data_IF_407462145554
#
_entry.id   IF_407462145554
#
_cell.length_a   1.000
_cell.length_b   1.000
_cell.length_c   1.000
_cell.angle_alpha   90.00
_cell.angle_beta   90.00
_cell.angle_gamma   90.00
#
_symmetry.space_group_name_H-M   'P 1'
#
loop_
_entity.id
_entity.type
_entity.pdbx_description
1 polymer ?
#
# COMPACT_ATOMS: atom_id res chain seq x y z
N UNK A 1 -0.84 20.54 4.66
CA UNK A 1 -0.18 19.35 2.94
C UNK A 1 -0.64 20.11 2.05
N UNK A 2 -2.02 20.72 1.55
CA UNK A 2 -1.62 22.06 0.23
C UNK A 2 -0.28 23.02 0.47
N UNK A 3 -0.46 23.84 1.61
CA UNK A 3 0.63 24.56 1.28
C UNK A 3 2.33 24.11 1.21
N UNK A 4 2.43 23.08 1.72
CA UNK A 4 3.87 22.47 1.58
C UNK A 4 3.81 21.54 0.00
N UNK A 5 2.64 21.40 -0.73
CA UNK A 5 2.90 21.10 -2.21
C UNK A 5 2.78 21.87 -2.81
N UNK A 6 2.17 23.00 -2.54
CA UNK A 6 2.41 24.22 -3.35
C UNK A 6 4.15 24.49 -3.49
N UNK A 7 4.57 24.69 -1.95
CA UNK A 7 5.99 25.37 -1.64
C UNK A 7 6.84 24.31 -3.15
N UNK A 8 6.73 23.20 -2.13
CA UNK A 8 7.65 22.25 -3.41
C UNK A 8 7.25 22.37 -4.83
N UNK A 9 6.33 22.49 -5.15
CA UNK A 9 5.94 22.93 -6.72
C UNK A 9 6.79 24.04 -7.17
N UNK A 10 6.42 24.67 -6.38
CA UNK A 10 7.46 26.21 -6.58
C UNK A 10 9.01 26.33 -6.93
N UNK A 11 9.40 25.37 -5.96
CA UNK A 11 10.91 24.99 -6.36
C UNK A 11 11.55 23.88 -7.31
N UNK A 12 10.47 23.08 -7.86
CA UNK A 12 10.85 22.05 -8.84
C UNK A 12 10.66 22.63 -10.18
N UNK A 13 11.56 22.39 -10.76
CA UNK A 13 11.58 22.11 -12.31
C UNK A 13 9.91 21.27 -12.54
N UNK A 14 9.71 22.11 -14.20
CA UNK A 14 7.94 21.58 -14.80
C UNK A 14 8.58 20.18 -15.32
N UNK A 15 9.28 19.76 -15.71
CA UNK A 15 9.23 18.45 -15.82
C UNK A 15 9.18 17.01 -14.44
N UNK A 16 9.52 17.76 -13.56
CA UNK A 16 10.14 17.04 -12.31
C UNK A 16 8.17 16.67 -11.32
N UNK A 17 8.04 15.17 -11.45
CA UNK A 17 6.79 14.61 -11.06
C UNK A 17 7.14 14.90 -9.85
N UNK A 18 5.68 15.56 -9.45
CA UNK A 18 5.32 15.59 -7.73
C UNK A 18 4.25 14.58 -7.51
N UNK A 19 4.85 13.43 -6.40
CA UNK A 19 4.15 12.77 -5.59
C UNK A 19 3.80 12.57 -4.57
N UNK A 20 3.01 11.63 -4.09
CA UNK A 20 2.56 11.54 -2.53
C UNK A 20 1.99 10.18 -2.51
N UNK A 21 2.48 9.45 -0.76
CA UNK A 21 1.48 8.26 -0.58
C UNK A 21 0.63 9.42 0.03
N UNK A 22 -0.50 9.02 0.20
CA UNK A 22 -1.74 9.15 0.66
C UNK A 22 -2.77 7.88 0.46
N UNK A 23 -3.16 8.17 2.24
CA UNK A 23 -4.38 7.20 3.09
C UNK A 23 -5.22 7.72 2.48
N UNK A 24 -6.62 7.01 1.70
CA UNK A 24 -7.89 7.65 1.66
C UNK A 24 -8.82 7.47 2.52
N UNK A 25 -8.20 6.43 3.31
CA UNK A 25 -9.33 6.25 4.70
C UNK A 25 -8.56 5.94 5.70
N UNK A 26 -8.67 6.41 6.77
CA UNK A 26 -7.92 5.50 8.03
C UNK A 26 -8.53 4.61 8.54
N UNK A 27 -9.87 4.40 8.17
CA UNK A 27 -10.97 3.07 8.70
C UNK A 27 -10.67 2.92 10.27
N UNK A 28 -11.15 4.16 10.95
CA UNK A 28 -10.69 4.71 12.33
C UNK A 28 -12.24 5.56 12.73
N UNK A 29 -13.11 4.87 13.65
CA UNK A 29 -14.59 5.74 13.60
C UNK A 29 -14.51 7.13 13.57
N UNK A 30 -15.85 7.87 13.06
CA UNK A 30 -15.70 8.86 13.01
C UNK A 30 -15.88 9.48 14.69
N UNK A 31 -15.17 10.43 14.91
CA UNK A 31 -14.98 11.78 14.32
C UNK A 31 -13.48 11.56 14.01
N UNK A 32 -12.46 10.41 14.61
CA UNK A 32 -11.23 10.39 14.74
C UNK A 32 -10.42 9.99 13.50
N UNK A 33 -11.04 9.44 12.38
CA UNK A 33 -10.95 9.20 11.57
C UNK A 33 -10.81 9.88 9.98
N UNK A 34 -10.00 9.99 9.32
CA UNK A 34 -10.22 10.93 7.94
C UNK A 34 -10.32 9.51 6.88
N UNK A 35 -11.74 10.11 5.96
CA UNK A 35 -11.97 9.64 5.35
C UNK A 35 -12.88 8.70 5.19
N UNK A 36 -13.51 8.14 6.38
CA UNK A 36 -15.03 7.85 7.15
C UNK A 36 -16.00 8.09 7.28
N UNK A 37 -17.53 7.24 7.46
CA UNK A 37 -18.67 7.37 7.47
C UNK A 37 -19.27 8.42 8.84
N UNK A 38 -19.42 9.03 9.11
CA UNK A 38 -20.19 9.80 10.11
C UNK A 38 -21.48 8.84 10.99
N UNK A 39 -22.21 8.04 9.86
CA UNK A 39 -22.69 6.83 10.88
C UNK A 39 -22.97 5.74 10.71
N UNK A 40 -21.91 5.08 9.91
CA UNK A 40 -21.61 3.82 9.98
C UNK A 40 -20.27 3.40 10.49
N UNK A 41 -19.69 2.83 11.36
CA UNK A 41 -18.23 2.44 12.20
C UNK A 41 -17.23 1.86 11.26
N UNK A 42 -16.08 2.70 11.41
CA UNK A 42 -14.95 2.06 10.41
C UNK A 42 -15.79 2.15 8.56
N UNK A 43 -16.43 2.49 8.32
CA UNK A 43 -16.77 2.53 7.25
C UNK A 43 -16.31 3.39 5.85
N UNK A 44 -15.53 3.16 4.91
CA UNK A 44 -14.89 3.95 3.82
C UNK A 44 -16.41 5.02 3.81
N UNK A 45 -15.89 6.30 3.60
CA UNK A 45 -16.59 7.74 3.10
C UNK A 45 -15.13 8.31 2.11
N UNK A 46 -15.16 8.29 1.35
CA UNK A 46 -14.06 8.65 0.23
C UNK A 46 -14.55 10.12 0.04
N UNK A 47 -15.39 11.10 0.19
CA UNK A 47 -15.32 12.45 0.12
C UNK A 47 -14.88 13.20 0.43
N UNK A 48 -14.19 13.27 1.68
CA UNK A 48 -12.81 14.08 2.29
C UNK A 48 -11.88 13.99 1.12
N UNK A 49 -11.74 12.39 1.16
CA UNK A 49 -10.28 11.92 0.34
C UNK A 49 -10.54 12.65 -1.08
N UNK A 50 -11.55 12.56 -1.66
CA UNK A 50 -11.96 13.32 -3.16
C UNK A 50 -11.62 14.61 -3.34
N UNK A 51 -12.37 15.19 -1.97
CA UNK A 51 -11.66 16.78 -2.56
C UNK A 51 -10.02 17.01 -2.11
N UNK A 52 -9.65 16.41 -0.57
CA UNK A 52 -8.57 16.59 -0.99
C UNK A 52 -7.48 16.17 -1.89
N UNK A 53 -7.61 15.24 -2.79
CA UNK A 53 -7.04 14.76 -3.86
C UNK A 53 -7.02 15.61 -5.02
N UNK A 54 -8.58 16.37 -5.33
CA UNK A 54 -8.62 17.51 -6.79
C UNK A 54 -7.85 18.96 -5.97
N UNK A 55 -7.93 19.09 -4.94
CA UNK A 55 -7.00 20.22 -4.21
C UNK A 55 -5.73 20.06 -4.43
N UNK A 56 -4.87 18.82 -4.23
CA UNK A 56 -3.49 18.60 -4.11
C UNK A 56 -3.33 18.58 -5.87
N UNK A 57 -4.00 18.19 -6.64
CA UNK A 57 -4.06 17.92 -7.74
C UNK A 57 -3.73 19.84 -8.70
N UNK A 58 -4.75 20.51 -8.51
CA UNK A 58 -4.70 21.93 -8.66
C UNK A 58 -3.41 22.71 -8.36
N UNK A 59 -2.29 22.13 -7.24
CA UNK A 59 -0.84 22.58 -6.81
C UNK A 59 -0.13 21.87 -7.49
N UNK A 60 -0.60 20.71 -8.94
CA UNK A 60 0.43 20.43 -9.51
C UNK A 60 0.84 19.05 -9.22
N UNK A 61 0.10 18.29 -8.08
CA UNK A 61 0.43 16.57 -8.15
C UNK A 61 -0.28 16.28 -9.00
N UNK A 62 0.37 15.20 -9.24
CA UNK A 62 0.52 14.49 -10.74
C UNK A 62 0.18 12.77 -10.24
N UNK A 63 0.82 11.96 -9.48
CA UNK A 63 0.87 11.07 -8.70
C UNK A 63 0.64 10.79 -7.28
N UNK A 64 0.05 9.50 -7.22
CA UNK A 64 -0.65 9.50 -6.02
C UNK A 64 -0.05 7.66 -5.35
N UNK A 65 0.67 7.41 -4.60
CA UNK A 65 0.57 5.76 -4.24
C UNK A 65 -0.82 5.84 -3.10
N UNK A 66 -1.44 5.26 -3.53
CA UNK A 66 -2.74 5.43 -2.78
C UNK A 66 -2.34 3.97 -1.29
N UNK A 67 -3.16 4.37 0.03
CA UNK A 67 -3.08 3.34 0.75
C UNK A 67 -4.41 3.58 1.43
N UNK A 68 -4.89 2.85 2.06
CA UNK A 68 -6.10 2.83 3.70
C UNK A 68 -5.02 2.37 4.90
N UNK A 69 -6.19 2.75 5.85
CA UNK A 69 -6.01 2.17 6.81
C UNK A 69 -4.69 3.26 8.19
N UNK A 70 -4.62 2.91 9.48
CA UNK A 70 -3.74 3.27 9.93
C UNK A 70 -2.48 2.25 10.20
N UNK A 71 -1.52 2.10 9.30
CA UNK A 71 -0.08 1.37 9.99
C UNK A 71 0.22 1.14 11.86
N UNK A 72 -0.27 1.89 12.14
CA UNK A 72 -0.16 1.69 13.95
C UNK A 72 -1.58 1.52 14.72
N UNK A 73 -2.59 2.07 13.80
CA UNK A 73 -3.82 1.11 14.61
C UNK A 73 -4.73 0.17 14.08
N UNK A 74 -4.52 0.03 12.63
CA UNK A 74 -5.44 -1.05 12.16
C UNK A 74 -4.46 -1.84 10.23
N UNK A 75 -3.24 -2.18 11.45
CA UNK A 75 -2.02 -2.30 10.10
C UNK A 75 -2.83 -3.40 9.33
N UNK A 76 -3.52 -4.12 9.50
CA UNK A 76 -4.11 -5.41 8.32
C UNK A 76 -5.20 -4.60 7.55
N UNK A 77 -5.84 -3.51 7.16
CA UNK A 77 -5.87 -3.02 6.52
C UNK A 77 -5.18 -1.80 5.62
N UNK A 78 -4.01 -1.55 6.37
CA UNK A 78 -3.00 -0.81 5.27
C UNK A 78 -2.19 -2.46 4.81
N UNK A 79 -2.21 -3.16 5.16
CA UNK A 79 -1.39 -4.04 4.50
C UNK A 79 -2.05 -5.68 5.05
N UNK A 80 -2.81 -6.33 4.59
CA UNK A 80 -3.54 -7.56 4.51
C UNK A 80 -2.70 -8.32 5.13
N UNK A 81 -2.79 -9.29 6.45
CA UNK A 81 -2.26 -10.49 6.66
C UNK A 81 -2.79 -11.25 7.03
N UNK A 82 -2.88 -12.82 7.18
CA UNK A 82 -3.14 -14.00 7.89
C UNK A 82 -2.63 -13.85 9.57
N UNK A 83 -1.33 -13.54 9.61
CA UNK A 83 -0.83 -14.01 10.73
C UNK A 83 0.61 -12.28 11.21
N UNK A 84 0.38 -11.72 12.10
CA UNK A 84 1.26 -10.67 12.42
C UNK A 84 1.07 -10.35 13.86
N UNK A 85 1.81 -9.09 14.28
CA UNK A 85 1.38 -8.85 16.06
C UNK A 85 -0.26 -9.46 16.56
N UNK A 86 -1.10 -9.34 15.69
CA UNK A 86 -2.31 -10.05 16.32
C UNK A 86 -3.12 -10.50 14.78
N UNK A 87 -3.84 -11.49 15.31
CA UNK A 87 -5.06 -12.10 14.54
C UNK A 87 -5.71 -10.77 13.75
N UNK A 88 -6.11 -10.75 12.24
CA UNK A 88 -6.87 -10.21 12.00
C UNK A 88 -8.19 -10.44 12.24
N UNK A 89 -9.12 -8.84 12.08
CA UNK A 89 -10.76 -9.80 12.89
C UNK A 89 -11.51 -10.02 11.47
N UNK A 90 -10.88 -10.18 9.84
CA UNK A 90 -11.38 -10.33 8.91
C UNK A 90 -10.05 -11.05 8.33
N UNK A 91 -11.07 -11.93 7.20
CA UNK A 91 -9.99 -12.59 5.90
C UNK A 91 -9.63 -11.53 5.40
N UNK A 92 -7.84 -11.86 5.05
CA UNK A 92 -7.17 -10.92 4.14
C UNK A 92 -7.63 -10.49 2.80
N UNK A 93 -8.29 -11.41 2.07
CA UNK A 93 -8.82 -10.94 0.87
C UNK A 93 -9.92 -9.75 0.91
N UNK A 94 -10.28 -9.55 2.28
CA UNK A 94 -11.43 -8.76 2.33
C UNK A 94 -10.76 -7.11 2.18
N UNK A 95 -9.15 -7.49 3.04
CA UNK A 95 -8.67 -6.22 3.02
C UNK A 95 -7.84 -5.97 1.25
N UNK A 96 -7.70 -7.16 0.60
CA UNK A 96 -7.20 -6.95 -0.42
C UNK A 96 -8.82 -6.20 -1.44
N UNK A 97 -9.99 -6.85 -1.47
CA UNK A 97 -10.61 -6.32 -1.52
C UNK A 97 -11.16 -5.09 -1.77
N UNK A 98 -11.07 -4.33 -0.45
CA UNK A 98 -11.16 -3.36 -0.49
C UNK A 98 -10.37 -1.56 -0.75
N UNK A 99 -8.98 -2.45 -0.78
CA UNK A 99 -7.94 -1.41 -1.30
C UNK A 99 -8.02 -1.48 -2.79
N UNK A 100 -8.39 -2.61 -3.73
CA UNK A 100 -8.66 -2.59 -5.05
C UNK A 100 -9.67 -1.97 -5.22
N UNK A 101 -11.08 -1.67 -4.60
CA UNK A 101 -12.39 -1.58 -5.03
C UNK A 101 -12.25 0.56 -4.41
N UNK A 102 -11.09 0.47 -3.29
CA UNK A 102 -11.16 2.11 -3.24
C UNK A 102 -10.21 2.80 -4.48
N UNK A 103 -8.87 2.03 -5.07
CA UNK A 103 -8.42 2.36 -5.99
C UNK A 103 -9.33 2.59 -7.13
N UNK A 104 -9.81 1.86 -7.61
CA UNK A 104 -10.92 1.87 -8.85
C UNK A 104 -12.29 3.28 -8.54
N UNK A 105 -12.47 3.21 -7.61
CA UNK A 105 -13.40 4.78 -6.79
C UNK A 105 -12.23 5.74 -6.94
N UNK A 106 -11.33 6.19 -6.65
CA UNK A 106 -10.66 6.87 -7.01
C UNK A 106 -10.13 7.15 -8.09
N UNK A 107 -9.53 6.55 -8.86
CA UNK A 107 -9.29 6.08 -10.38
C UNK A 107 -10.51 6.63 -10.93
N UNK A 108 -11.55 6.35 -10.60
CA UNK A 108 -13.08 6.94 -11.67
C UNK A 108 -12.98 8.04 -11.38
N UNK A 109 -13.08 8.22 -10.34
CA UNK A 109 -13.03 9.94 -10.14
C UNK A 109 -12.43 10.62 -10.60
N UNK A 110 -10.87 10.57 -10.71
CA UNK A 110 -9.79 10.96 -11.12
C UNK A 110 -8.75 10.41 -12.39
N UNK A 111 -9.49 10.18 -13.29
CA UNK A 111 -8.98 9.58 -14.57
C UNK A 111 -7.71 10.32 -15.19
N UNK A 112 -7.42 11.31 -15.06
CA UNK A 112 -5.66 11.76 -15.59
C UNK A 112 -5.12 11.57 -14.19
N UNK A 113 -5.32 11.39 -13.02
CA UNK A 113 -4.33 11.18 -11.79
C UNK A 113 -3.49 9.57 -12.29
N UNK A 114 -2.33 10.04 -12.55
CA UNK A 114 -1.62 8.48 -12.31
C UNK A 114 -1.37 8.02 -11.12
N UNK A 115 -2.39 6.76 -10.55
CA UNK A 115 -2.72 6.26 -9.73
C UNK A 115 -1.97 4.69 -9.13
N UNK A 116 -1.08 4.74 -8.11
CA UNK A 116 -0.56 3.63 -7.84
C UNK A 116 -1.42 2.71 -7.06
N UNK A 117 -2.11 2.11 -7.07
CA UNK A 117 -3.39 1.21 -6.72
C UNK A 117 -2.34 -0.08 -5.73
N UNK A 118 -2.76 -0.75 -4.51
CA UNK A 118 -1.66 -1.25 -3.63
C UNK A 118 -2.37 -2.57 -2.79
N UNK A 119 -1.55 -3.40 -2.06
CA UNK A 119 -2.51 -4.51 -1.42
C UNK A 119 -2.35 -5.91 -2.11
N UNK A 120 -1.51 -5.89 -3.43
CA UNK A 120 -1.21 -7.26 -4.08
C UNK A 120 -0.58 -8.14 -3.95
N UNK A 121 0.85 -7.88 -2.83
CA UNK A 121 1.66 -8.28 -2.67
C UNK A 121 0.79 -9.33 -1.69
N UNK A 122 -0.44 -9.80 -1.26
CA UNK A 122 -0.94 -10.94 0.07
C UNK A 122 -1.20 -11.68 -1.24
N UNK A 123 -1.64 -12.08 -2.63
CA UNK A 123 -1.93 -12.89 -3.96
C UNK A 123 -0.93 -13.45 -4.17
N UNK A 124 0.70 -13.51 -3.45
CA UNK A 124 1.58 -13.75 -3.84
C UNK A 124 1.76 -14.17 -5.70
N UNK A 125 1.88 -15.35 -5.59
CA UNK A 125 2.14 -15.72 -7.40
C UNK A 125 0.93 -15.50 -7.90
N UNK A 126 -0.09 -15.24 -7.59
CA UNK A 126 -1.75 -14.72 -8.24
C UNK A 126 -1.37 -13.23 -8.62
N UNK A 127 -0.39 -12.50 -8.28
CA UNK A 127 -0.51 -11.24 -7.82
C UNK A 127 -0.41 -10.29 -9.54
N UNK A 128 -0.19 -11.17 -10.33
CA UNK A 128 0.29 -10.71 -12.18
C UNK A 128 -1.22 -10.41 -12.24
N UNK A 129 -1.67 -11.60 -12.22
CA UNK A 129 -3.05 -11.93 -12.99
C UNK A 129 -4.07 -10.61 -12.66
N UNK A 130 -4.20 -10.94 -11.09
CA UNK A 130 -5.13 -9.63 -10.77
C UNK A 130 -5.02 -8.40 -11.12
N UNK A 131 -3.42 -7.98 -11.11
CA UNK A 131 -2.59 -6.72 -11.06
C UNK A 131 -3.11 -6.41 -13.07
N UNK A 132 -3.03 -7.32 -13.61
CA UNK A 132 -3.34 -7.08 -14.94
C UNK A 132 -4.43 -6.94 -15.06
N UNK A 133 -5.78 -7.26 -14.54
CA UNK A 133 -7.02 -7.51 -14.39
C UNK A 133 -6.93 -5.92 -13.88
N UNK A 134 -6.49 -5.30 -12.69
CA UNK A 134 -7.23 -3.81 -12.43
C UNK A 134 -6.33 -3.23 -13.74
N UNK A 135 -5.48 -3.12 -14.17
CA UNK A 135 -5.05 -2.29 -15.11
C UNK A 135 -5.92 -1.90 -16.25
N UNK A 136 -6.45 -3.39 -16.53
CA UNK A 136 -7.20 -3.62 -17.84
C UNK A 136 -8.48 -2.80 -17.83
N UNK A 137 -9.53 -3.26 -16.55
CA UNK A 137 -10.34 -2.62 -16.15
C UNK A 137 -10.50 -1.00 -15.59
N UNK A 138 -8.88 -0.14 -15.75
CA UNK A 138 -9.25 0.96 -15.29
C UNK A 138 -8.92 1.27 -13.40
N UNK A 139 -8.87 0.43 -12.76
CA UNK A 139 -8.90 0.35 -11.40
C UNK A 139 -7.90 1.16 -10.78
N UNK A 140 -6.38 1.00 -11.34
CA UNK A 140 -5.23 2.32 -11.00
C UNK A 140 -4.23 2.30 -12.74
N UNK A 141 -4.00 3.33 -12.22
CA UNK A 141 -2.88 3.51 -13.54
C UNK A 141 -1.57 2.58 -13.40
N UNK A 142 -1.07 2.29 -12.11
CA UNK A 142 0.02 1.64 -11.58
C UNK A 142 -0.21 0.96 -10.75
N UNK A 143 0.69 -0.24 -10.34
CA UNK A 143 0.28 -1.03 -9.40
C UNK A 143 1.96 -1.22 -8.26
N UNK A 144 1.50 -0.92 -7.45
CA UNK A 144 2.51 -1.07 -6.13
C UNK A 144 2.41 -2.29 -5.52
N UNK A 145 4.32 -2.79 -5.28
CA UNK A 145 4.26 -4.04 -4.64
C UNK A 145 5.50 -3.83 -3.52
N UNK A 146 4.65 -3.75 -2.25
CA UNK A 146 5.60 -3.52 -1.18
C UNK A 146 6.42 -4.31 -0.65
N UNK A 147 5.78 -5.25 0.34
CA UNK A 147 6.36 -6.66 0.66
C UNK A 147 7.17 -7.33 -0.07
N UNK A 148 6.64 -7.44 -1.56
CA UNK A 148 7.09 -8.70 -2.32
C UNK A 148 8.60 -7.75 -2.77
N UNK A 149 8.78 -6.63 -3.10
CA UNK A 149 9.95 -6.05 -3.01
C UNK A 149 11.21 -6.72 -2.15
N UNK A 150 10.74 -7.06 -0.98
CA UNK A 150 11.74 -7.19 -0.08
C UNK A 150 11.48 -8.88 -0.40
N UNK A 151 10.66 -9.31 -0.67
CA UNK A 151 10.84 -11.13 -0.81
C UNK A 151 11.33 -11.76 -2.35
N UNK A 152 11.72 -10.92 -3.18
CA UNK A 152 11.16 -11.30 -4.29
C UNK A 152 12.26 -9.68 -4.84
N UNK A 153 13.42 -9.80 -4.96
CA UNK A 153 14.00 -8.49 -5.94
C UNK A 153 13.71 -7.92 -7.45
N UNK A 154 13.44 -9.90 -8.11
CA UNK A 154 13.43 -9.95 -9.46
C UNK A 154 12.24 -9.65 -9.84
N UNK A 155 11.14 -9.37 -8.79
CA UNK A 155 9.57 -9.55 -9.16
C UNK A 155 9.06 -8.87 -10.46
N UNK A 156 9.35 -8.02 -11.01
CA UNK A 156 8.97 -7.39 -11.48
C UNK A 156 9.34 -7.60 -12.75
N UNK A 157 10.77 -7.89 -13.02
CA UNK A 157 11.00 -8.35 -14.58
C UNK A 157 10.12 -9.14 -14.82
N UNK A 158 10.51 -10.61 -13.63
CA UNK A 158 9.76 -11.96 -14.07
C UNK A 158 8.37 -11.80 -14.10
N UNK A 159 7.67 -10.95 -13.56
CA UNK A 159 6.36 -10.57 -13.64
C UNK A 159 5.97 -10.20 -15.31
N UNK A 160 6.46 -9.26 -15.15
CA UNK A 160 6.36 -8.73 -17.45
C UNK A 160 6.91 -9.96 -18.31
N UNK A 161 8.25 -10.88 -17.93
CA UNK A 161 8.15 -12.27 -18.89
C UNK A 161 7.48 -13.10 -18.07
N UNK A 162 6.51 -13.28 -17.18
CA UNK A 162 5.82 -14.53 -17.41
C UNK A 162 6.26 -15.70 -16.43
N UNK A 163 7.95 -15.10 -16.08
CA UNK A 163 8.67 -16.31 -15.41
C UNK A 163 8.72 -16.23 -13.68
N UNK A 164 7.49 -15.60 -13.10
CA UNK A 164 7.74 -15.74 -12.01
C UNK A 164 7.49 -16.88 -11.07
N UNK A 165 8.71 -17.25 -9.95
CA UNK A 165 9.18 -18.18 -9.39
C UNK A 165 8.12 -18.29 -7.82
N UNK A 166 7.09 -19.24 -7.73
CA UNK A 166 6.21 -18.93 -6.51
C UNK A 166 7.14 -19.32 -5.49
N UNK A 167 8.35 -20.06 -5.31
CA UNK A 167 8.69 -20.29 -4.04
C UNK A 167 9.62 -19.03 -3.49
N UNK A 168 9.79 -18.07 -4.36
CA UNK A 168 10.37 -16.50 -4.30
C UNK A 168 9.52 -14.96 -3.62
N UNK A 169 7.76 -15.24 -3.86
CA UNK A 169 6.95 -14.55 -3.37
C UNK A 169 7.25 -14.58 -2.34
N UNK A 170 6.09 -13.14 -1.38
CA UNK A 170 6.24 -12.81 -0.59
C UNK A 170 5.00 -13.92 -0.11
N UNK A 171 5.49 -14.56 1.24
CA UNK A 171 4.04 -15.16 2.36
C UNK A 171 3.23 -14.19 3.38
N UNK A 172 3.21 -13.06 3.22
CA UNK A 172 2.59 -12.03 3.54
C UNK A 172 2.58 -12.56 5.67
N UNK A 173 3.83 -13.06 5.80
CA UNK A 173 3.94 -13.29 7.82
C UNK A 173 4.09 -12.23 8.35
N UNK A 174 4.72 -11.14 7.66
CA UNK A 174 4.83 -10.04 8.91
C UNK A 174 6.31 -9.66 9.65
N UNK A 175 7.09 -10.71 9.62
CA UNK A 175 8.49 -10.48 9.84
C UNK A 175 9.65 -9.36 9.53
N UNK A 176 9.22 -9.44 8.19
CA UNK A 176 9.73 -7.82 7.86
C UNK A 176 9.53 -6.74 8.96
N UNK A 177 8.16 -6.32 9.18
CA UNK A 177 7.48 -5.76 10.03
C UNK A 177 8.21 -5.22 11.18
N UNK A 178 8.41 -6.59 11.66
CA UNK A 178 8.75 -6.99 13.37
C UNK A 178 10.31 -6.69 13.14
N UNK A 179 10.93 -6.80 12.24
CA UNK A 179 12.15 -6.10 12.57
C UNK A 179 12.46 -4.35 12.36
N UNK A 180 11.50 -4.09 11.51
CA UNK A 180 11.11 -2.58 11.42
C UNK A 180 10.84 -2.40 12.62
N UNK A 181 9.52 -2.68 13.49
CA UNK A 181 9.36 -2.05 15.01
C UNK A 181 10.15 -2.41 15.50
N UNK A 182 10.96 -3.38 15.71
CA UNK A 182 11.97 -3.45 16.94
C UNK A 182 13.28 -2.65 16.26
N UNK A 183 13.44 -1.67 15.26
CA UNK A 183 15.02 -0.76 15.25
C UNK A 183 15.32 -1.22 14.33
N UNK A 184 15.44 -2.88 14.00
CA UNK A 184 16.75 -2.87 12.65
C UNK A 184 16.62 -2.36 11.24
N UNK A 185 16.89 -3.09 10.71
CA UNK A 185 17.77 -3.37 9.45
C UNK A 185 16.52 -3.77 8.42
N UNK A 186 15.53 -3.51 8.39
CA UNK A 186 14.45 -4.37 7.55
C UNK A 186 14.74 -4.46 6.39
N UNK A 187 14.37 -6.29 6.05
CA UNK A 187 14.55 -7.12 5.13
C UNK A 187 13.29 -8.22 4.87
N UNK A 188 13.56 -9.32 4.30
CA UNK A 188 12.87 -10.61 4.59
C UNK A 188 13.41 -11.86 4.75
N UNK A 189 13.30 -11.93 6.20
CA UNK A 189 14.21 -13.32 6.78
C UNK A 189 13.77 -14.95 6.11
N UNK A 190 12.72 -14.57 5.71
CA UNK A 190 12.17 -15.63 4.93
C UNK A 190 13.26 -16.23 3.89
N UNK A 191 13.18 -15.06 2.70
CA UNK A 191 14.00 -15.35 1.68
C UNK A 191 15.49 -14.92 1.70
N UNK A 192 16.01 -13.95 2.53
CA UNK A 192 17.57 -13.52 2.33
C UNK A 192 17.63 -13.91 4.06
N UNK A 193 17.87 -15.07 4.07
CA UNK A 193 18.36 -15.65 5.53
C UNK A 193 19.51 -15.21 5.94
N UNK A 194 20.70 -15.14 4.94
CA UNK A 194 21.63 -15.20 5.27
C UNK A 194 21.73 -13.62 5.31
N UNK A 195 21.29 -12.55 5.35
CA UNK A 195 21.47 -10.95 6.05
C UNK A 195 20.33 -10.73 7.15
N UNK A 196 18.91 -11.15 6.93
CA UNK A 196 17.83 -10.78 7.30
C UNK A 196 17.65 -11.40 8.56
N UNK A 197 17.93 -13.10 8.65
CA UNK A 197 17.28 -14.12 9.63
C UNK A 197 17.98 -13.93 10.91
N UNK A 198 19.70 -13.50 10.85
CA UNK A 198 20.32 -12.98 12.21
C UNK A 198 19.54 -11.71 13.17
N UNK A 199 19.33 -10.61 11.95
CA UNK A 199 18.75 -9.29 12.31
C UNK A 199 17.54 -10.12 13.13
N UNK A 200 16.76 -10.35 12.16
CA UNK A 200 15.52 -11.03 13.01
C UNK A 200 15.78 -11.70 14.40
N UNK A 201 16.58 -12.80 14.12
CA UNK A 201 16.61 -13.19 15.70
C UNK A 201 17.48 -12.53 16.66
N UNK A 202 18.01 -11.49 16.35
CA UNK A 202 19.14 -10.67 17.49
C UNK A 202 17.49 -9.31 17.78
N UNK A 203 16.60 -8.71 17.02
CA UNK A 203 16.19 -8.07 17.28
C UNK A 203 14.21 -8.41 17.74
N UNK A 204 14.06 -9.79 17.06
CA UNK A 204 12.61 -9.63 17.36
C UNK A 204 12.47 -11.01 18.52
N UNK A 205 13.71 -12.00 18.44
CA UNK A 205 14.00 -13.41 19.34
C UNK A 205 14.69 -12.91 20.66
N UNK A 206 15.36 -12.39 20.73
CA UNK A 206 15.91 -11.75 22.17
C UNK A 206 14.95 -11.23 23.30
N UNK A 207 13.78 -11.51 23.66
CA UNK A 207 12.94 -10.81 25.12
C UNK A 207 12.94 -12.26 25.90
#
# INVERSE_FOLDING_TARGET
>A
MLDITAAVRAVLRPETILASRLSVSDMIDYPYGFGVSETVPASPDFTEAKKLIGLLMEKGLSLIDMTMGSPYFNPHVNRPYSKGGYVPPEHPLRGVERLIGASREIQTAFPELCLIGTGYSYLRQFAPYVAAGALRDGDATLIGFGRMAFAYEGFAHDMTTGTVDPHKVCIACSKCTEIMRAGGTTGCPIRDQEIYLPIYRETCMKK
#
